data_IF_390825501318
#
_entry.id   IF_390825501318
#
_cell.length_a   1.000
_cell.length_b   1.000
_cell.length_c   1.000
_cell.angle_alpha   90.00
_cell.angle_beta   90.00
_cell.angle_gamma   90.00
#
_symmetry.space_group_name_H-M   'P 1'
#
loop_
_entity.id
_entity.type
_entity.pdbx_description
1 polymer ?
2 non-polymer ?
3 water ?
#
# COMPACT_ATOMS: atom_id res chain seq x y z
N UNK A 6 -8.19 -24.55 -7.02
CA UNK A 6 -9.00 -23.34 -7.08
C UNK A 6 -9.14 -22.66 -5.73
N UNK A 7 -8.94 -21.34 -5.72
CA UNK A 7 -9.02 -20.56 -4.50
C UNK A 7 -10.27 -19.69 -4.48
N UNK A 8 -11.14 -19.93 -3.51
CA UNK A 8 -12.28 -19.05 -3.30
C UNK A 8 -12.05 -18.19 -2.08
N UNK A 9 -12.09 -16.88 -2.29
CA UNK A 9 -11.89 -15.94 -1.18
C UNK A 9 -13.02 -14.92 -1.16
N UNK A 10 -13.32 -14.40 0.03
CA UNK A 10 -14.04 -13.13 0.16
C UNK A 10 -13.33 -12.10 -0.68
N UNK A 11 -14.12 -11.22 -1.30
CA UNK A 11 -13.57 -10.18 -2.16
C UNK A 11 -12.58 -9.41 -1.34
N UNK A 12 -11.39 -9.19 -1.92
CA UNK A 12 -10.39 -8.52 -1.11
C UNK A 12 -10.52 -7.01 -1.09
N UNK A 13 -9.58 -6.38 -0.36
CA UNK A 13 -9.47 -4.94 -0.37
C UNK A 13 -8.01 -4.62 -0.46
N UNK A 14 -7.70 -3.44 -0.98
CA UNK A 14 -6.28 -3.02 -1.09
C UNK A 14 -5.99 -1.89 -0.09
N UNK A 15 -5.27 -2.21 0.99
CA UNK A 15 -5.04 -1.24 2.06
C UNK A 15 -3.94 -0.21 1.77
N UNK A 16 -3.44 -0.11 0.54
CA UNK A 16 -2.46 0.87 0.18
C UNK A 16 -2.31 1.03 -1.35
N UNK A 17 -2.87 2.11 -1.91
CA UNK A 17 -2.94 2.28 -3.38
C UNK A 17 -2.72 3.70 -3.78
N UNK A 18 -2.07 3.89 -4.94
CA UNK A 18 -1.97 5.17 -5.56
C UNK A 18 -2.78 5.16 -6.84
N UNK A 19 -3.74 6.07 -6.95
CA UNK A 19 -4.55 6.22 -8.19
C UNK A 19 -4.17 7.39 -9.07
N UNK A 20 -3.27 8.22 -8.59
CA UNK A 20 -2.92 9.42 -9.34
C UNK A 20 -4.21 10.20 -9.69
N UNK A 21 -4.22 10.88 -10.83
CA UNK A 21 -5.26 11.82 -11.11
C UNK A 21 -5.28 12.05 -12.63
N UNK A 22 -6.19 12.91 -13.09
CA UNK A 22 -6.38 13.20 -14.51
C UNK A 22 -6.57 11.91 -15.31
N UNK A 23 -5.90 11.83 -16.45
CA UNK A 23 -6.04 10.71 -17.36
C UNK A 23 -5.46 9.41 -16.82
N UNK A 24 -4.33 9.49 -16.11
CA UNK A 24 -3.75 8.31 -15.47
C UNK A 24 -4.74 7.65 -14.53
N UNK A 25 -5.39 8.45 -13.69
CA UNK A 25 -6.46 7.95 -12.83
C UNK A 25 -7.47 7.16 -13.67
N UNK A 26 -7.90 7.76 -14.78
CA UNK A 26 -8.93 7.13 -15.64
C UNK A 26 -8.46 5.76 -16.17
N UNK A 27 -7.19 5.67 -16.52
CA UNK A 27 -6.60 4.42 -16.99
C UNK A 27 -6.47 3.37 -15.89
N UNK A 28 -5.88 3.74 -14.75
CA UNK A 28 -5.52 2.75 -13.71
C UNK A 28 -6.66 2.28 -12.77
N UNK A 29 -7.68 3.12 -12.56
CA UNK A 29 -8.76 2.76 -11.61
C UNK A 29 -9.38 1.41 -11.94
N UNK A 30 -9.85 1.21 -13.18
CA UNK A 30 -10.54 -0.07 -13.50
C UNK A 30 -9.82 -1.37 -13.07
N UNK A 31 -8.49 -1.38 -13.07
CA UNK A 31 -7.71 -2.55 -12.65
C UNK A 31 -7.86 -2.88 -11.16
N UNK A 32 -8.12 -1.84 -10.38
CA UNK A 32 -8.41 -1.97 -8.96
C UNK A 32 -9.88 -2.30 -8.74
N UNK A 33 -10.76 -1.48 -9.34
CA UNK A 33 -12.19 -1.60 -9.09
C UNK A 33 -12.78 -2.92 -9.60
N UNK A 34 -12.16 -3.50 -10.61
CA UNK A 34 -12.59 -4.83 -11.05
C UNK A 34 -12.38 -5.94 -10.02
N UNK A 35 -11.47 -5.79 -9.09
CA UNK A 35 -11.10 -6.87 -8.15
C UNK A 35 -11.41 -6.57 -6.68
N UNK A 36 -11.06 -5.37 -6.22
CA UNK A 36 -11.14 -5.03 -4.77
C UNK A 36 -12.45 -4.32 -4.47
N UNK A 37 -13.01 -4.56 -3.29
CA UNK A 37 -14.26 -3.87 -2.89
C UNK A 37 -14.01 -2.47 -2.37
N UNK A 38 -12.84 -2.30 -1.75
CA UNK A 38 -12.42 -1.02 -1.23
C UNK A 38 -10.91 -0.87 -1.40
N UNK A 39 -10.42 0.36 -1.43
CA UNK A 39 -8.98 0.61 -1.28
C UNK A 39 -8.73 1.89 -0.52
N UNK A 40 -7.66 1.85 0.28
CA UNK A 40 -7.04 3.05 0.87
C UNK A 40 -6.27 3.79 -0.21
N UNK A 41 -6.78 4.97 -0.55
CA UNK A 41 -6.31 5.82 -1.61
C UNK A 41 -5.39 6.85 -1.02
N UNK A 42 -4.13 6.71 -1.36
CA UNK A 42 -3.11 7.61 -0.81
C UNK A 42 -3.27 9.05 -1.32
N UNK A 43 -2.80 10.01 -0.54
CA UNK A 43 -3.11 11.41 -0.82
C UNK A 43 -2.00 12.21 -1.53
N UNK A 44 -0.94 11.55 -2.01
CA UNK A 44 0.25 12.29 -2.50
C UNK A 44 0.11 12.77 -3.93
N UNK A 45 -0.97 13.48 -4.20
CA UNK A 45 -1.11 14.17 -5.49
C UNK A 45 -0.28 15.43 -5.53
N UNK A 46 -0.31 16.08 -6.67
CA UNK A 46 0.40 17.32 -6.88
C UNK A 46 -0.63 18.37 -7.28
N UNK A 47 -1.10 19.20 -6.33
CA UNK A 47 -0.75 19.20 -4.92
C UNK A 47 -1.48 18.11 -4.14
N UNK A 48 -1.01 17.82 -2.92
CA UNK A 48 -1.58 16.77 -2.10
C UNK A 48 -3.01 17.02 -1.58
N UNK A 49 -3.70 15.97 -1.20
CA UNK A 49 -5.06 16.08 -0.67
C UNK A 49 -4.95 16.36 0.82
N UNK A 50 -5.17 17.63 1.19
CA UNK A 50 -4.99 18.07 2.56
C UNK A 50 -6.25 18.68 3.16
N UNK A 51 -7.33 18.69 2.40
CA UNK A 51 -8.59 19.26 2.85
C UNK A 51 -9.74 18.32 2.53
N UNK A 52 -10.81 18.41 3.31
CA UNK A 52 -12.00 17.63 3.05
C UNK A 52 -12.53 17.87 1.65
N UNK A 53 -12.61 19.14 1.26
CA UNK A 53 -13.18 19.51 -0.01
C UNK A 53 -12.40 18.84 -1.13
N UNK A 54 -11.08 18.85 -0.99
CA UNK A 54 -10.21 18.25 -2.00
C UNK A 54 -10.38 16.73 -2.05
N UNK A 55 -10.54 16.08 -0.89
CA UNK A 55 -10.81 14.65 -0.83
C UNK A 55 -12.19 14.27 -1.35
N UNK A 56 -13.21 15.05 -1.02
CA UNK A 56 -14.53 14.88 -1.63
C UNK A 56 -14.44 14.88 -3.17
N UNK A 57 -13.78 15.90 -3.69
CA UNK A 57 -13.59 16.10 -5.11
C UNK A 57 -12.81 14.95 -5.74
N UNK A 58 -11.69 14.59 -5.12
CA UNK A 58 -10.87 13.49 -5.60
C UNK A 58 -11.67 12.17 -5.62
N UNK A 59 -12.41 11.88 -4.55
CA UNK A 59 -13.24 10.68 -4.48
C UNK A 59 -14.28 10.62 -5.61
N UNK A 60 -14.89 11.76 -5.94
CA UNK A 60 -15.85 11.80 -7.03
C UNK A 60 -15.10 11.62 -8.37
N UNK A 61 -13.90 12.19 -8.51
CA UNK A 61 -13.11 11.94 -9.74
C UNK A 61 -12.79 10.45 -9.86
N UNK A 62 -12.58 9.81 -8.72
CA UNK A 62 -12.33 8.36 -8.71
C UNK A 62 -13.56 7.63 -9.09
N UNK A 63 -14.69 8.00 -8.49
CA UNK A 63 -15.94 7.32 -8.79
C UNK A 63 -16.38 7.52 -10.23
N UNK A 64 -16.24 8.76 -10.73
CA UNK A 64 -16.55 9.05 -12.14
C UNK A 64 -15.82 8.05 -13.05
N UNK A 65 -14.65 7.58 -12.62
CA UNK A 65 -13.79 6.73 -13.43
C UNK A 65 -13.98 5.21 -13.21
N UNK A 66 -14.92 4.83 -12.37
CA UNK A 66 -15.12 3.42 -12.01
C UNK A 66 -16.13 2.84 -12.99
N UNK A 67 -15.75 1.79 -13.73
CA UNK A 67 -16.65 1.19 -14.72
C UNK A 67 -18.01 0.79 -14.17
N UNK A 68 -18.98 0.61 -15.05
CA UNK A 68 -20.33 0.23 -14.63
C UNK A 68 -20.38 -1.25 -14.24
N UNK A 69 -20.92 -1.51 -13.05
CA UNK A 69 -20.95 -2.88 -12.52
C UNK A 69 -19.77 -3.25 -11.62
N UNK A 70 -18.89 -2.29 -11.33
CA UNK A 70 -17.79 -2.52 -10.37
C UNK A 70 -18.22 -1.97 -9.01
N UNK A 71 -18.17 -2.80 -7.99
CA UNK A 71 -18.68 -2.38 -6.71
C UNK A 71 -17.46 -2.01 -5.89
N UNK A 72 -17.04 -0.77 -6.07
CA UNK A 72 -15.78 -0.33 -5.50
C UNK A 72 -15.94 0.96 -4.75
N UNK A 73 -15.39 1.01 -3.54
CA UNK A 73 -15.42 2.20 -2.69
C UNK A 73 -14.00 2.68 -2.34
N UNK A 74 -13.63 3.87 -2.84
CA UNK A 74 -12.35 4.41 -2.42
C UNK A 74 -12.48 4.91 -0.97
N UNK A 75 -11.54 4.50 -0.14
CA UNK A 75 -11.42 5.02 1.23
C UNK A 75 -10.32 6.09 1.25
N UNK A 76 -10.73 7.33 1.48
CA UNK A 76 -9.80 8.45 1.27
C UNK A 76 -8.89 8.68 2.48
N UNK A 77 -7.74 9.29 2.23
CA UNK A 77 -6.79 9.67 3.26
C UNK A 77 -6.42 11.14 3.13
N UNK A 78 -5.96 11.70 4.23
CA UNK A 78 -5.49 13.05 4.32
C UNK A 78 -3.96 13.04 4.42
N UNK A 79 -3.33 13.88 3.60
CA UNK A 79 -1.87 14.09 3.63
C UNK A 79 -1.59 15.02 4.78
N UNK A 80 -0.94 14.54 5.82
CA UNK A 80 -0.61 15.36 6.96
C UNK A 80 0.47 16.44 6.61
N UNK A 81 0.18 17.69 6.97
CA UNK A 81 1.05 18.85 6.72
C UNK A 81 1.09 19.68 8.03
N UNK A 82 2.08 20.55 8.18
CA UNK A 82 2.18 21.39 9.36
C UNK A 82 0.99 22.36 9.49
N UNK A 83 0.36 22.72 8.37
CA UNK A 83 -0.75 23.71 8.37
C UNK A 83 -2.14 23.11 8.56
N UNK A 84 -2.23 21.80 8.66
CA UNK A 84 -3.54 21.16 8.76
C UNK A 84 -4.23 21.43 10.11
N UNK A 85 -5.44 21.94 10.06
CA UNK A 85 -6.19 22.22 11.28
C UNK A 85 -6.73 20.87 11.76
N UNK A 86 -6.47 20.51 13.05
CA UNK A 86 -7.06 19.28 13.58
C UNK A 86 -8.57 19.20 13.37
N UNK A 87 -9.25 20.34 13.44
CA UNK A 87 -10.69 20.36 13.24
C UNK A 87 -11.10 19.94 11.82
N UNK A 88 -10.31 20.29 10.81
CA UNK A 88 -10.59 19.90 9.44
C UNK A 88 -10.51 18.36 9.32
N UNK A 89 -9.41 17.82 9.84
CA UNK A 89 -9.20 16.39 9.87
C UNK A 89 -10.33 15.59 10.55
N UNK A 90 -10.66 16.01 11.77
CA UNK A 90 -11.69 15.35 12.58
C UNK A 90 -13.07 15.43 11.90
N UNK A 91 -13.39 16.56 11.30
CA UNK A 91 -14.62 16.70 10.51
C UNK A 91 -14.67 15.73 9.34
N UNK A 92 -13.58 15.61 8.59
CA UNK A 92 -13.51 14.63 7.51
C UNK A 92 -13.70 13.20 8.00
N UNK A 93 -13.16 12.92 9.18
CA UNK A 93 -13.23 11.58 9.75
C UNK A 93 -14.67 11.29 10.17
N UNK A 94 -15.24 12.21 10.95
CA UNK A 94 -16.63 12.08 11.39
C UNK A 94 -17.65 12.04 10.25
N UNK A 95 -17.36 12.68 9.14
CA UNK A 95 -18.26 12.70 7.98
C UNK A 95 -18.05 11.58 7.01
N UNK A 96 -17.06 10.73 7.29
CA UNK A 96 -16.83 9.55 6.49
C UNK A 96 -15.96 9.85 5.28
N UNK A 97 -15.40 11.06 5.21
CA UNK A 97 -14.56 11.46 4.08
C UNK A 97 -13.18 10.83 4.22
N UNK A 98 -12.50 11.09 5.33
CA UNK A 98 -11.17 10.52 5.56
C UNK A 98 -11.32 9.24 6.37
N UNK A 99 -10.80 8.14 5.85
CA UNK A 99 -10.68 6.90 6.62
C UNK A 99 -9.46 6.91 7.51
N UNK A 100 -8.41 7.57 7.08
CA UNK A 100 -7.11 7.52 7.75
C UNK A 100 -6.31 8.76 7.33
N UNK A 101 -5.22 9.03 8.02
CA UNK A 101 -4.29 10.11 7.58
C UNK A 101 -2.90 9.52 7.36
N UNK A 103 1.29 9.94 6.89
CA UNK A 103 2.48 10.70 7.27
C UNK A 103 3.65 10.26 6.38
N UNK A 104 4.13 11.19 5.59
CA UNK A 104 5.27 11.01 4.72
C UNK A 104 6.43 11.74 5.41
N UNK A 105 7.65 11.35 5.08
CA UNK A 105 8.85 11.93 5.69
C UNK A 105 9.02 13.44 5.50
N UNK A 106 8.40 14.01 4.45
CA UNK A 106 8.45 15.45 4.23
C UNK A 106 7.83 16.20 5.41
N UNK A 107 6.96 15.53 6.19
CA UNK A 107 6.32 16.16 7.33
C UNK A 107 6.87 15.60 8.65
N UNK A 108 7.23 16.50 9.57
CA UNK A 108 7.79 16.10 10.86
C UNK A 108 6.75 15.87 11.95
N UNK A 109 6.84 14.75 12.64
CA UNK A 109 5.96 14.45 13.79
C UNK A 109 5.92 15.60 14.79
N UNK A 110 7.07 16.19 15.10
CA UNK A 110 7.10 17.21 16.13
C UNK A 110 6.41 18.52 15.73
N UNK A 111 6.09 18.65 14.46
CA UNK A 111 5.35 19.79 13.96
C UNK A 111 3.83 19.66 14.01
N UNK A 112 3.32 18.45 14.21
CA UNK A 112 1.88 18.19 14.04
C UNK A 112 1.30 17.46 15.24
N UNK A 113 1.85 17.71 16.41
CA UNK A 113 1.40 17.00 17.61
C UNK A 113 -0.11 17.21 17.94
N UNK A 114 -0.61 18.45 17.81
CA UNK A 114 -2.07 18.62 17.90
C UNK A 114 -2.92 17.76 16.93
N UNK A 115 -2.49 17.59 15.69
CA UNK A 115 -3.21 16.73 14.77
C UNK A 115 -3.14 15.28 15.22
N UNK A 116 -1.96 14.80 15.57
CA UNK A 116 -1.80 13.41 15.95
C UNK A 116 -2.60 13.11 17.23
N UNK A 117 -2.57 14.07 18.16
CA UNK A 117 -3.33 13.94 19.40
C UNK A 117 -4.84 13.84 19.14
N UNK A 118 -5.35 14.58 18.17
CA UNK A 118 -6.74 14.49 17.76
C UNK A 118 -7.11 13.12 17.15
N UNK A 119 -6.25 12.62 16.25
CA UNK A 119 -6.40 11.26 15.69
C UNK A 119 -6.47 10.19 16.78
N UNK A 120 -5.60 10.34 17.78
CA UNK A 120 -5.62 9.42 18.90
C UNK A 120 -6.98 9.45 19.62
N UNK A 121 -7.47 10.65 19.84
CA UNK A 121 -8.69 10.87 20.59
C UNK A 121 -9.92 10.35 19.86
N UNK A 122 -9.98 10.51 18.54
CA UNK A 122 -11.15 10.09 17.75
C UNK A 122 -11.05 8.66 17.23
N UNK A 123 -9.87 8.05 17.35
CA UNK A 123 -9.63 6.70 16.84
C UNK A 123 -9.41 6.59 15.35
N UNK A 124 -8.79 7.62 14.76
CA UNK A 124 -8.44 7.62 13.37
C UNK A 124 -7.07 7.01 13.22
N UNK A 125 -6.92 6.02 12.35
CA UNK A 125 -5.61 5.43 12.14
C UNK A 125 -4.60 6.33 11.43
N UNK A 126 -3.35 6.24 11.87
CA UNK A 126 -2.22 6.92 11.23
C UNK A 126 -1.44 5.97 10.33
N UNK A 127 -1.31 6.30 9.05
CA UNK A 127 -0.56 5.42 8.14
C UNK A 127 0.80 6.07 7.97
N UNK A 128 1.88 5.30 8.11
CA UNK A 128 3.25 5.85 8.09
C UNK A 128 4.13 5.25 7.01
N UNK A 129 4.75 6.11 6.22
CA UNK A 129 5.82 5.73 5.31
C UNK A 129 7.07 5.93 6.17
N UNK A 130 7.53 4.85 6.73
CA UNK A 130 8.55 4.89 7.76
C UNK A 130 9.98 4.85 7.24
N UNK A 131 10.47 6.00 6.77
CA UNK A 131 11.87 6.22 6.40
C UNK A 131 12.34 7.58 6.87
N UNK A 132 13.58 7.63 7.33
CA UNK A 132 14.31 8.84 7.57
C UNK A 132 15.08 9.12 6.28
N UNK A 133 14.84 10.28 5.69
CA UNK A 133 15.37 10.52 4.32
C UNK A 133 16.60 11.45 4.29
N UNK A 134 17.39 11.51 5.36
CA UNK A 134 18.57 12.38 5.36
C UNK A 134 19.60 11.85 4.39
N UNK A 135 20.25 12.74 3.67
CA UNK A 135 21.24 12.35 2.65
C UNK A 135 22.40 11.52 3.20
N UNK A 136 22.71 11.70 4.50
CA UNK A 136 23.79 10.95 5.17
C UNK A 136 23.36 9.61 5.77
N UNK A 137 22.19 9.14 5.39
CA UNK A 137 21.75 7.81 5.80
C UNK A 137 21.67 6.94 4.54
N UNK A 138 22.37 5.81 4.59
CA UNK A 138 22.39 4.87 3.45
C UNK A 138 20.94 4.43 3.21
N UNK A 139 20.56 4.42 1.94
CA UNK A 139 19.21 4.04 1.55
C UNK A 139 18.70 2.73 2.20
N UNK A 140 19.59 1.77 2.36
CA UNK A 140 19.15 0.47 2.89
C UNK A 140 18.88 0.50 4.40
N UNK A 141 19.27 1.59 5.05
CA UNK A 141 19.19 1.73 6.52
C UNK A 141 18.05 2.63 6.98
N UNK A 142 17.38 3.29 6.02
CA UNK A 142 16.46 4.38 6.34
C UNK A 142 15.22 3.89 7.06
N UNK A 143 14.78 2.64 6.78
CA UNK A 143 13.60 2.13 7.46
C UNK A 143 13.89 1.75 8.89
N UNK A 144 14.98 1.01 9.09
CA UNK A 144 15.44 0.71 10.44
C UNK A 144 15.60 1.96 11.26
N UNK A 145 16.22 3.00 10.68
CA UNK A 145 16.51 4.20 11.43
C UNK A 145 15.19 4.87 11.88
N UNK A 146 14.15 4.83 11.02
CA UNK A 146 12.84 5.39 11.38
C UNK A 146 12.21 4.73 12.60
N UNK A 147 12.39 3.44 12.77
CA UNK A 147 11.81 2.74 13.89
C UNK A 147 12.27 3.34 15.22
N UNK A 148 13.58 3.47 15.39
CA UNK A 148 14.13 3.92 16.66
C UNK A 148 13.98 5.42 16.87
N UNK A 149 14.09 6.19 15.79
CA UNK A 149 14.16 7.64 15.91
C UNK A 149 12.81 8.35 15.83
N UNK A 150 11.83 7.73 15.16
CA UNK A 150 10.51 8.34 15.01
C UNK A 150 9.35 7.46 15.53
N UNK A 151 9.30 6.21 15.11
CA UNK A 151 8.13 5.35 15.38
C UNK A 151 7.94 5.04 16.86
N UNK A 152 8.96 4.46 17.47
CA UNK A 152 8.91 4.15 18.92
C UNK A 152 8.62 5.38 19.82
N UNK A 153 9.36 6.48 19.69
CA UNK A 153 8.99 7.63 20.53
C UNK A 153 7.57 8.11 20.29
N UNK A 154 7.11 8.15 19.04
CA UNK A 154 5.71 8.53 18.77
C UNK A 154 4.70 7.60 19.48
N UNK A 155 4.93 6.31 19.37
CA UNK A 155 3.99 5.34 19.93
C UNK A 155 4.02 5.32 21.48
N UNK A 156 5.18 5.69 22.01
CA UNK A 156 5.31 5.91 23.45
C UNK A 156 4.58 7.17 23.92
N UNK A 157 4.53 8.19 23.07
CA UNK A 157 3.83 9.44 23.45
C UNK A 157 2.31 9.29 23.26
N UNK A 158 1.90 8.61 22.20
CA UNK A 158 0.49 8.50 21.92
C UNK A 158 0.04 7.06 21.98
N UNK A 159 -0.18 6.57 23.19
CA UNK A 159 -0.30 5.13 23.37
C UNK A 159 -1.61 4.52 22.85
N UNK A 160 -2.61 5.34 22.62
CA UNK A 160 -3.88 4.89 22.11
C UNK A 160 -3.97 5.02 20.58
N UNK A 161 -2.90 5.52 19.95
CA UNK A 161 -2.94 5.81 18.54
C UNK A 161 -2.78 4.53 17.73
N UNK A 162 -3.67 4.33 16.75
CA UNK A 162 -3.58 3.19 15.82
C UNK A 162 -2.67 3.55 14.66
N UNK A 163 -1.69 2.71 14.35
CA UNK A 163 -0.68 3.02 13.36
C UNK A 163 -0.52 1.81 12.47
N UNK A 164 -0.54 2.05 11.15
CA UNK A 164 -0.16 1.09 10.16
C UNK A 164 1.20 1.51 9.60
N UNK A 165 2.16 0.63 9.76
CA UNK A 165 3.48 0.76 9.26
C UNK A 165 3.38 0.24 7.82
N UNK A 166 3.34 1.17 6.87
CA UNK A 166 3.03 0.84 5.51
C UNK A 166 4.21 0.15 4.84
N UNK A 167 3.89 -0.71 3.89
CA UNK A 167 4.92 -1.35 3.04
C UNK A 167 6.25 -1.61 3.75
N UNK A 168 6.21 -2.44 4.78
CA UNK A 168 7.37 -2.81 5.55
C UNK A 168 8.28 -3.74 4.68
N UNK A 169 9.57 -3.58 4.84
CA UNK A 169 10.53 -4.20 3.91
C UNK A 169 11.69 -4.89 4.60
N UNK A 170 11.73 -4.79 5.93
CA UNK A 170 12.84 -5.29 6.74
C UNK A 170 12.40 -6.24 7.84
N UNK A 171 13.29 -7.16 8.19
CA UNK A 171 13.21 -7.89 9.45
C UNK A 171 13.04 -6.96 10.66
N UNK A 172 13.75 -5.83 10.66
CA UNK A 172 13.65 -4.85 11.71
C UNK A 172 12.19 -4.49 11.93
N UNK A 173 11.50 -4.13 10.84
CA UNK A 173 10.08 -3.76 10.90
C UNK A 173 9.17 -4.96 11.15
N UNK A 174 9.48 -6.10 10.54
CA UNK A 174 8.69 -7.30 10.75
C UNK A 174 8.68 -7.73 12.21
N UNK A 175 9.85 -7.66 12.84
CA UNK A 175 9.95 -7.98 14.25
C UNK A 175 9.22 -6.96 15.13
N UNK A 176 9.49 -5.68 14.86
CA UNK A 176 8.78 -4.59 15.50
C UNK A 176 7.27 -4.76 15.46
N UNK A 177 6.74 -5.10 14.31
CA UNK A 177 5.30 -5.24 14.18
C UNK A 177 4.78 -6.55 14.86
N UNK A 178 5.45 -7.67 14.59
CA UNK A 178 5.09 -8.92 15.22
C UNK A 178 5.07 -8.76 16.73
N UNK A 179 6.05 -8.03 17.28
CA UNK A 179 6.18 -7.89 18.75
C UNK A 179 5.41 -6.72 19.38
N UNK A 180 4.70 -5.92 18.60
CA UNK A 180 3.98 -4.74 19.15
C UNK A 180 2.59 -5.13 19.56
N UNK A 181 1.76 -4.13 19.87
CA UNK A 181 0.42 -4.38 20.39
C UNK A 181 -0.70 -4.31 19.35
N UNK A 182 -1.94 -4.51 19.81
CA UNK A 182 -3.13 -4.50 18.92
C UNK A 182 -3.37 -3.21 18.19
N UNK A 183 -2.71 -2.14 18.64
CA UNK A 183 -2.76 -0.84 17.96
C UNK A 183 -1.71 -0.66 16.87
N UNK A 184 -0.96 -1.69 16.53
CA UNK A 184 0.06 -1.61 15.48
C UNK A 184 -0.12 -2.71 14.43
N UNK A 185 -0.05 -2.32 13.17
CA UNK A 185 -0.30 -3.24 12.07
C UNK A 185 0.65 -2.84 10.94
N UNK A 186 0.63 -3.63 9.85
CA UNK A 186 1.46 -3.34 8.72
C UNK A 186 0.89 -3.86 7.44
N UNK A 187 1.29 -3.25 6.34
CA UNK A 187 0.97 -3.80 5.04
C UNK A 187 2.27 -4.22 4.37
N UNK A 188 2.13 -5.18 3.46
CA UNK A 188 3.26 -5.75 2.70
C UNK A 188 2.87 -5.93 1.24
N UNK A 189 3.75 -5.46 0.37
CA UNK A 189 3.49 -5.43 -1.05
C UNK A 189 3.79 -6.81 -1.62
N UNK A 190 3.35 -7.10 -2.86
CA UNK A 190 3.79 -8.38 -3.41
C UNK A 190 5.29 -8.40 -3.73
N UNK A 191 5.83 -7.30 -4.24
CA UNK A 191 7.23 -7.29 -4.65
C UNK A 191 8.18 -7.56 -3.49
N UNK A 192 7.87 -7.07 -2.28
CA UNK A 192 8.81 -7.27 -1.13
C UNK A 192 8.74 -8.66 -0.57
N UNK A 193 7.71 -9.41 -0.97
CA UNK A 193 7.62 -10.86 -0.69
C UNK A 193 8.30 -11.71 -1.75
N UNK A 194 8.12 -11.30 -3.01
CA UNK A 194 8.57 -12.03 -4.15
C UNK A 194 10.07 -11.95 -4.41
N UNK A 195 10.68 -10.81 -4.08
CA UNK A 195 12.01 -10.47 -4.54
C UNK A 195 12.86 -9.91 -3.41
N UNK A 196 14.16 -9.88 -3.67
CA UNK A 196 15.09 -9.14 -2.81
C UNK A 196 15.97 -8.28 -3.72
N UNK A 197 16.92 -7.58 -3.15
CA UNK A 197 17.68 -6.62 -3.95
C UNK A 197 18.46 -7.25 -5.12
N UNK A 198 18.87 -8.50 -4.96
CA UNK A 198 19.54 -9.19 -6.05
C UNK A 198 18.72 -9.23 -7.33
N UNK A 199 17.41 -9.40 -7.20
CA UNK A 199 16.53 -9.43 -8.34
C UNK A 199 16.52 -8.10 -9.09
N UNK A 200 16.71 -7.01 -8.37
CA UNK A 200 16.75 -5.69 -8.96
C UNK A 200 18.08 -5.36 -9.62
N UNK A 201 19.18 -5.97 -9.15
CA UNK A 201 20.52 -5.51 -9.50
C UNK A 201 21.51 -6.50 -10.10
N UNK A 202 21.19 -7.80 -10.03
CA UNK A 202 22.05 -8.83 -10.59
C UNK A 202 21.67 -9.12 -12.05
N UNK A 203 22.67 -9.21 -12.91
CA UNK A 203 22.48 -9.46 -14.36
C UNK A 203 21.82 -8.31 -15.13
N UNK A 204 21.75 -7.14 -14.50
CA UNK A 204 21.11 -5.98 -15.10
C UNK A 204 20.39 -5.18 -14.03
N UNK A 205 20.12 -3.90 -14.31
CA UNK A 205 19.35 -3.09 -13.38
C UNK A 205 17.89 -3.14 -13.90
N UNK A 206 16.94 -3.34 -12.98
CA UNK A 206 15.54 -3.58 -13.33
C UNK A 206 14.65 -2.50 -12.71
N UNK A 207 14.53 -1.35 -13.43
CA UNK A 207 13.79 -0.19 -12.90
C UNK A 207 12.35 -0.52 -12.53
N UNK A 208 11.77 -1.56 -13.14
CA UNK A 208 10.41 -1.94 -12.82
C UNK A 208 10.32 -2.71 -11.50
N UNK A 209 11.48 -3.02 -10.89
CA UNK A 209 11.50 -3.55 -9.52
C UNK A 209 11.98 -2.45 -8.51
N UNK A 210 12.31 -1.28 -9.03
CA UNK A 210 12.66 -0.16 -8.16
C UNK A 210 11.42 0.47 -7.60
N UNK A 211 11.39 0.60 -6.27
CA UNK A 211 10.25 1.20 -5.59
C UNK A 211 10.75 1.62 -4.21
N UNK A 212 9.96 2.39 -3.49
CA UNK A 212 10.35 2.68 -2.12
C UNK A 212 9.35 1.97 -1.21
N UNK A 213 9.79 1.48 -0.04
CA UNK A 213 11.17 1.40 0.36
C UNK A 213 11.90 0.42 -0.59
N UNK A 214 13.17 0.67 -0.85
CA UNK A 214 13.91 -0.14 -1.79
C UNK A 214 13.88 -1.65 -1.36
N UNK A 215 13.86 -2.57 -2.30
CA UNK A 215 14.13 -3.97 -1.99
C UNK A 215 15.38 -4.16 -1.15
N UNK A 216 15.31 -5.05 -0.17
CA UNK A 216 16.39 -5.22 0.78
C UNK A 216 17.10 -6.55 0.57
N UNK A 217 18.12 -6.84 1.38
CA UNK A 217 18.70 -8.14 1.29
C UNK A 217 17.74 -9.31 1.59
N UNK A 218 18.15 -10.48 1.13
CA UNK A 218 17.35 -11.69 1.20
C UNK A 218 16.87 -12.00 2.61
N UNK A 219 17.71 -11.75 3.61
CA UNK A 219 17.27 -12.04 4.97
C UNK A 219 15.99 -11.29 5.32
N UNK A 220 15.78 -10.13 4.68
CA UNK A 220 14.63 -9.31 4.97
C UNK A 220 13.39 -9.83 4.28
N UNK A 221 13.55 -10.15 3.02
CA UNK A 221 12.49 -10.81 2.25
C UNK A 221 12.00 -12.04 3.02
N UNK A 222 12.93 -12.85 3.53
CA UNK A 222 12.54 -14.09 4.22
C UNK A 222 11.72 -13.82 5.48
N UNK A 223 12.15 -12.83 6.27
CA UNK A 223 11.41 -12.35 7.45
C UNK A 223 9.97 -11.94 7.10
N UNK A 224 9.80 -11.22 6.01
CA UNK A 224 8.47 -10.78 5.60
C UNK A 224 7.61 -11.95 5.22
N UNK A 225 8.19 -12.87 4.44
CA UNK A 225 7.49 -14.09 4.01
C UNK A 225 7.06 -14.93 5.19
N UNK A 226 7.95 -15.05 6.17
CA UNK A 226 7.63 -15.75 7.40
C UNK A 226 6.47 -15.13 8.19
N UNK A 227 6.46 -13.81 8.28
CA UNK A 227 5.43 -13.09 9.02
C UNK A 227 4.07 -13.37 8.35
N UNK A 228 3.95 -13.22 7.03
CA UNK A 228 2.64 -13.46 6.41
C UNK A 228 2.26 -14.93 6.59
N UNK A 229 3.21 -15.82 6.42
CA UNK A 229 2.96 -17.27 6.40
C UNK A 229 2.65 -17.82 7.79
N UNK A 230 3.01 -17.06 8.84
CA UNK A 230 2.72 -17.44 10.23
C UNK A 230 1.23 -17.33 10.64
N UNK A 231 0.44 -16.50 9.98
CA UNK A 231 -0.98 -16.35 10.34
C UNK A 231 -1.20 -15.10 11.20
N UNK A 232 -0.10 -14.40 11.51
CA UNK A 232 -0.12 -13.12 12.26
C UNK A 232 -1.15 -12.23 11.62
N UNK A 233 -2.12 -11.75 12.39
CA UNK A 233 -3.31 -11.18 11.77
C UNK A 233 -3.36 -9.64 11.73
N UNK A 234 -2.24 -9.01 12.04
CA UNK A 234 -2.09 -7.54 11.87
C UNK A 234 -1.12 -7.21 10.74
N UNK A 235 -0.98 -8.14 9.79
CA UNK A 235 -0.48 -7.76 8.48
C UNK A 235 -1.57 -8.03 7.43
N UNK A 236 -1.64 -7.16 6.43
CA UNK A 236 -2.64 -7.31 5.39
C UNK A 236 -2.20 -6.74 4.04
N UNK A 237 -2.94 -7.14 3.02
CA UNK A 237 -2.73 -6.69 1.67
C UNK A 237 -2.70 -5.18 1.54
N UNK A 238 -1.55 -4.65 1.16
CA UNK A 238 -1.49 -3.38 0.48
C UNK A 238 -0.46 -3.41 -0.63
N UNK A 239 -0.91 -3.13 -1.84
CA UNK A 239 -0.10 -3.32 -3.03
C UNK A 239 0.98 -2.25 -3.16
N UNK A 240 0.65 -1.04 -2.74
CA UNK A 240 1.43 0.14 -3.06
C UNK A 240 1.61 0.30 -4.56
N UNK A 241 0.59 -0.09 -5.33
CA UNK A 241 0.52 0.19 -6.75
C UNK A 241 0.74 1.66 -7.00
N UNK A 242 1.80 1.95 -7.76
CA UNK A 242 2.38 3.29 -7.85
C UNK A 242 2.78 3.53 -9.29
N UNK A 243 1.79 3.76 -10.15
CA UNK A 243 2.11 3.87 -11.61
C UNK A 243 2.83 5.12 -12.05
N UNK A 244 3.77 4.91 -12.97
CA UNK A 244 4.42 5.95 -13.73
C UNK A 244 4.49 5.55 -15.20
N UNK A 245 4.56 6.54 -16.08
CA UNK A 245 4.77 6.30 -17.51
C UNK A 245 6.17 5.77 -17.85
N UNK A 246 6.26 4.96 -18.90
CA UNK A 246 7.52 4.33 -19.29
C UNK A 246 8.66 5.33 -19.33
N UNK A 247 8.46 6.41 -20.05
CA UNK A 247 9.54 7.37 -20.23
C UNK A 247 10.06 7.79 -18.87
N UNK A 248 9.34 7.36 -17.83
CA UNK A 248 9.60 7.81 -16.47
C UNK A 248 10.09 6.69 -15.55
N UNK A 249 10.03 5.46 -16.04
CA UNK A 249 10.61 4.32 -15.33
C UNK A 249 11.90 3.82 -15.99
N UNK A 250 11.95 3.95 -17.31
CA UNK A 250 13.11 3.56 -18.15
C UNK A 250 13.81 4.79 -18.71
N UNK A 251 14.36 5.59 -17.82
CA UNK A 251 15.01 6.85 -18.15
C UNK A 251 16.36 6.92 -17.42
N UNK A 252 17.08 8.02 -17.61
CA UNK A 252 18.32 8.28 -16.87
C UNK A 252 18.08 8.39 -15.36
N UNK A 253 16.84 8.68 -14.97
CA UNK A 253 16.49 8.74 -13.57
C UNK A 253 15.06 8.23 -13.38
N UNK A 254 14.93 6.90 -13.31
CA UNK A 254 13.65 6.23 -13.21
C UNK A 254 12.93 6.48 -11.89
N UNK A 255 11.61 6.66 -11.96
CA UNK A 255 10.80 6.86 -10.75
C UNK A 255 10.59 5.57 -9.94
N UNK A 256 10.38 5.75 -8.64
CA UNK A 256 10.12 4.65 -7.73
C UNK A 256 8.64 4.28 -7.76
N UNK A 257 8.37 3.00 -8.00
CA UNK A 257 7.03 2.50 -7.85
C UNK A 257 6.69 1.45 -8.89
N UNK A 258 6.08 0.37 -8.44
CA UNK A 258 5.61 -0.68 -9.31
C UNK A 258 4.11 -0.54 -9.57
N UNK A 259 3.72 -0.37 -10.83
CA UNK A 259 2.32 -0.56 -11.20
C UNK A 259 1.88 -2.01 -11.16
N UNK A 260 1.50 -2.44 -9.97
CA UNK A 260 1.18 -3.85 -9.70
C UNK A 260 -0.31 -4.15 -9.46
N UNK A 261 -1.20 -3.16 -9.52
CA UNK A 261 -2.63 -3.46 -9.41
C UNK A 261 -3.08 -4.67 -10.27
N UNK A 262 -2.65 -4.74 -11.55
CA UNK A 262 -3.16 -5.84 -12.37
C UNK A 262 -2.75 -7.26 -11.94
N UNK A 263 -1.61 -7.39 -11.29
CA UNK A 263 -1.05 -8.70 -10.99
C UNK A 263 -0.92 -9.05 -9.53
N UNK A 264 -1.14 -8.08 -8.64
CA UNK A 264 -0.79 -8.28 -7.22
C UNK A 264 -1.46 -9.48 -6.59
N UNK A 265 -2.76 -9.61 -6.76
CA UNK A 265 -3.49 -10.64 -6.03
C UNK A 265 -2.95 -12.03 -6.32
N UNK A 266 -2.85 -12.34 -7.62
CA UNK A 266 -2.21 -13.57 -8.08
C UNK A 266 -0.81 -13.74 -7.53
N UNK A 267 -0.04 -12.65 -7.45
CA UNK A 267 1.33 -12.77 -6.94
C UNK A 267 1.29 -13.17 -5.45
N UNK A 268 0.41 -12.57 -4.65
CA UNK A 268 0.33 -12.98 -3.23
C UNK A 268 -0.10 -14.47 -3.08
N UNK A 269 -1.02 -14.89 -3.93
CA UNK A 269 -1.45 -16.28 -3.90
C UNK A 269 -0.25 -17.17 -4.13
N UNK A 270 0.59 -16.83 -5.10
CA UNK A 270 1.76 -17.65 -5.40
C UNK A 270 2.68 -17.72 -4.18
N UNK A 271 2.89 -16.58 -3.54
CA UNK A 271 3.75 -16.54 -2.36
C UNK A 271 3.22 -17.38 -1.21
N UNK A 272 1.95 -17.21 -0.86
CA UNK A 272 1.35 -18.07 0.15
C UNK A 272 1.42 -19.58 -0.17
N UNK A 273 1.22 -19.96 -1.44
CA UNK A 273 1.37 -21.35 -1.89
C UNK A 273 2.80 -21.84 -1.68
N UNK A 274 3.76 -21.02 -2.09
CA UNK A 274 5.19 -21.29 -1.87
C UNK A 274 5.54 -21.56 -0.39
N UNK A 275 4.89 -20.86 0.52
CA UNK A 275 5.19 -20.93 1.96
C UNK A 275 4.30 -21.98 2.69
N UNK A 276 3.59 -22.78 1.91
CA UNK A 276 2.69 -23.80 2.44
C UNK A 276 1.69 -23.23 3.42
N UNK A 277 1.15 -22.05 3.08
CA UNK A 277 0.33 -21.23 3.96
C UNK A 277 -0.93 -20.69 3.27
N UNK A 278 -1.48 -21.40 2.28
CA UNK A 278 -2.73 -20.95 1.66
C UNK A 278 -3.88 -20.78 2.66
N UNK A 279 -3.81 -21.41 3.82
CA UNK A 279 -4.89 -21.28 4.82
C UNK A 279 -5.02 -19.87 5.38
N UNK A 280 -3.94 -19.10 5.26
CA UNK A 280 -3.84 -17.73 5.74
C UNK A 280 -4.02 -16.68 4.63
N UNK A 281 -4.12 -17.16 3.38
CA UNK A 281 -4.22 -16.26 2.25
C UNK A 281 -5.51 -15.43 2.36
N UNK A 282 -6.66 -16.08 2.57
CA UNK A 282 -7.90 -15.29 2.63
C UNK A 282 -7.90 -14.17 3.69
N UNK A 283 -7.41 -14.46 4.90
CA UNK A 283 -7.42 -13.44 5.99
C UNK A 283 -6.57 -12.20 5.68
N UNK A 284 -5.39 -12.47 5.16
CA UNK A 284 -4.51 -11.47 4.62
C UNK A 284 -5.19 -10.51 3.63
N UNK A 285 -5.90 -11.06 2.65
CA UNK A 285 -6.45 -10.26 1.54
C UNK A 285 -7.77 -9.58 1.91
N UNK A 286 -8.51 -10.16 2.84
CA UNK A 286 -9.96 -9.85 2.96
C UNK A 286 -10.52 -9.75 4.39
N UNK A 287 -9.68 -10.00 5.42
CA UNK A 287 -10.19 -10.06 6.83
C UNK A 287 -9.41 -9.18 7.80
N UNK A 288 -8.07 -9.33 7.77
CA UNK A 288 -7.18 -8.68 8.73
C UNK A 288 -7.23 -7.14 8.63
N UNK A 289 -7.31 -6.60 7.40
CA UNK A 289 -7.46 -5.16 7.18
C UNK A 289 -8.77 -4.61 7.77
N UNK A 290 -9.89 -5.14 7.31
CA UNK A 290 -11.20 -4.76 7.85
C UNK A 290 -11.23 -4.84 9.38
N UNK A 291 -10.61 -5.88 9.94
CA UNK A 291 -10.54 -6.02 11.39
C UNK A 291 -9.81 -4.87 12.07
N UNK A 292 -8.59 -4.56 11.60
CA UNK A 292 -7.81 -3.46 12.18
C UNK A 292 -8.49 -2.09 12.04
N UNK A 293 -9.09 -1.84 10.87
CA UNK A 293 -9.77 -0.58 10.59
C UNK A 293 -11.21 -0.46 11.17
N UNK A 294 -11.74 -1.52 11.76
CA UNK A 294 -13.10 -1.50 12.28
C UNK A 294 -14.19 -1.40 11.25
N UNK A 295 -13.98 -2.05 10.11
CA UNK A 295 -14.93 -2.06 8.99
C UNK A 295 -15.36 -3.49 8.73
N UNK A 296 -16.55 -3.68 8.15
CA UNK A 296 -17.02 -5.04 7.84
C UNK A 296 -16.23 -5.72 6.74
N UNK A 297 -16.16 -7.06 6.78
CA UNK A 297 -15.59 -7.83 5.68
C UNK A 297 -16.59 -7.82 4.52
N UNK A 298 -16.09 -7.94 3.31
CA UNK A 298 -16.96 -7.95 2.13
C UNK A 298 -17.73 -9.22 2.16
N UNK A 299 -18.89 -9.23 1.51
CA UNK A 299 -19.67 -10.48 1.41
C UNK A 299 -20.00 -10.92 -0.01
N UNK A 300 -19.21 -10.48 -0.98
CA UNK A 300 -19.17 -11.18 -2.26
C UNK A 300 -17.85 -11.91 -2.32
N UNK A 301 -17.71 -12.80 -3.29
CA UNK A 301 -16.57 -13.69 -3.36
C UNK A 301 -15.93 -13.67 -4.75
N UNK A 302 -14.62 -13.89 -4.79
CA UNK A 302 -13.99 -14.20 -6.05
C UNK A 302 -13.26 -15.52 -5.95
N UNK A 303 -12.73 -15.95 -7.08
CA UNK A 303 -11.93 -17.15 -7.16
C UNK A 303 -10.67 -16.86 -7.95
N UNK A 304 -9.58 -17.47 -7.50
CA UNK A 304 -8.37 -17.57 -8.29
C UNK A 304 -8.28 -19.00 -8.78
N UNK A 305 -8.14 -19.15 -10.09
CA UNK A 305 -7.98 -20.47 -10.69
C UNK A 305 -6.59 -20.61 -11.29
N UNK A 306 -5.99 -21.76 -11.05
CA UNK A 306 -4.67 -22.07 -11.56
C UNK A 306 -4.65 -22.06 -13.06
N UNK A 307 -4.23 -20.96 -13.64
CA UNK A 307 -4.37 -20.74 -15.06
C UNK A 307 -3.31 -19.76 -15.50
N UNK A 308 -2.35 -20.26 -16.28
CA UNK A 308 -1.40 -19.43 -16.99
C UNK A 308 -2.04 -18.21 -17.60
N UNK A 309 -1.73 -17.03 -17.06
CA UNK A 309 -2.00 -15.79 -17.74
C UNK A 309 -0.74 -15.15 -18.31
N UNK A 310 -0.93 -14.23 -19.23
CA UNK A 310 0.17 -13.44 -19.77
C UNK A 310 -0.01 -11.98 -19.38
N UNK A 311 1.03 -11.33 -18.88
CA UNK A 311 0.87 -9.91 -18.54
C UNK A 311 1.19 -9.00 -19.75
N UNK A 312 0.35 -8.00 -19.97
CA UNK A 312 0.55 -6.99 -21.03
C UNK A 312 1.94 -6.35 -21.00
N UNK A 313 2.50 -6.20 -22.18
CA UNK A 313 3.85 -5.66 -22.33
C UNK A 313 3.81 -4.20 -21.96
N UNK A 314 2.69 -3.55 -22.25
CA UNK A 314 2.44 -2.17 -21.84
C UNK A 314 0.94 -1.91 -21.84
N UNK A 315 0.54 -0.78 -21.28
CA UNK A 315 -0.82 -0.29 -21.34
C UNK A 315 -0.76 1.15 -21.85
N UNK A 316 -1.69 1.53 -22.71
CA UNK A 316 -1.65 2.85 -23.34
C UNK A 316 -2.02 3.94 -22.33
N UNK A 317 -1.43 5.11 -22.50
CA UNK A 317 -2.01 6.35 -21.98
C UNK A 317 -2.01 7.42 -23.06
N UNK A 318 -2.92 8.39 -22.93
CA UNK A 318 -2.91 9.63 -23.71
C UNK A 318 -1.65 9.87 -24.55
N UNK A 319 -0.48 9.76 -23.93
CA UNK A 319 0.77 9.66 -24.69
C UNK A 319 1.76 8.79 -23.90
N UNK A 320 2.73 8.24 -24.62
CA UNK A 320 3.58 7.11 -24.18
C UNK A 320 2.77 6.01 -23.43
N UNK A 321 3.46 5.13 -22.70
CA UNK A 321 2.82 3.91 -22.17
C UNK A 321 3.05 3.69 -20.68
N UNK A 322 2.29 2.75 -20.13
CA UNK A 322 2.42 2.34 -18.75
C UNK A 322 2.84 0.89 -18.80
N UNK A 323 3.97 0.59 -18.15
CA UNK A 323 4.59 -0.72 -18.21
C UNK A 323 4.27 -1.41 -16.92
N UNK A 324 3.35 -2.37 -16.95
CA UNK A 324 2.96 -3.00 -15.69
C UNK A 324 4.04 -3.82 -15.01
N UNK A 325 3.90 -4.00 -13.69
CA UNK A 325 4.71 -4.95 -12.93
C UNK A 325 4.57 -6.31 -13.59
N UNK A 326 5.70 -6.97 -13.83
CA UNK A 326 5.78 -8.29 -14.51
C UNK A 326 5.33 -8.24 -15.97
N UNK A 327 5.59 -7.09 -16.62
CA UNK A 327 5.22 -6.85 -18.00
C UNK A 327 5.82 -7.92 -18.89
N UNK A 328 5.01 -8.41 -19.82
CA UNK A 328 5.39 -9.47 -20.73
C UNK A 328 5.52 -10.86 -20.13
N UNK A 329 5.42 -10.97 -18.82
CA UNK A 329 5.71 -12.25 -18.18
C UNK A 329 4.44 -13.06 -18.00
N UNK A 330 4.65 -14.31 -17.62
CA UNK A 330 3.57 -15.25 -17.47
C UNK A 330 3.37 -15.46 -15.98
N UNK A 331 2.14 -15.25 -15.52
CA UNK A 331 1.77 -15.49 -14.13
C UNK A 331 0.76 -16.63 -13.98
N UNK A 332 0.56 -17.09 -12.75
CA UNK A 332 0.11 -18.44 -12.48
C UNK A 332 -1.39 -18.53 -12.23
N UNK A 333 -1.98 -17.43 -11.80
CA UNK A 333 -3.36 -17.42 -11.38
C UNK A 333 -4.18 -16.46 -12.20
N UNK A 334 -5.45 -16.78 -12.42
CA UNK A 334 -6.34 -15.83 -13.07
C UNK A 334 -7.57 -15.61 -12.18
N UNK A 335 -8.09 -14.39 -12.22
CA UNK A 335 -9.21 -14.01 -11.37
C UNK A 335 -10.56 -14.31 -12.00
N UNK A 336 -11.29 -15.24 -11.40
CA UNK A 336 -12.60 -15.63 -11.90
C UNK A 336 -13.69 -14.93 -11.12
#
# INVERSE_FOLDING_TARGET
TAPSQVLKIRRPDDWHLHLRDGDMLKTVVPYTSEIYGRAIVMPNLAPPVTTVEAAVAYRQRILDAVPAGHDFTPLMTCYLTDSLDPNELERGFNEGVFTAAXLYPATSVDAIMPVLERMEKIGMPLLVHGEVTHADIDIFDREARFIESVMEPLRQRLTALKVVFEHITTKDAADYVRDGNERLAATITPQHLMFNRNHMLVGGVRPHLYCLPILKRNIHQQALRELVASGFNRVFLGTDSAPHARHRKESSCGCAGCFNAPTALGSYATVFEEMNALQHFEAFCSVNGPQFYGLPVNDTFIELVREEQQVAESIALTDDTLVPFLAGETVRWSVKQ
#
